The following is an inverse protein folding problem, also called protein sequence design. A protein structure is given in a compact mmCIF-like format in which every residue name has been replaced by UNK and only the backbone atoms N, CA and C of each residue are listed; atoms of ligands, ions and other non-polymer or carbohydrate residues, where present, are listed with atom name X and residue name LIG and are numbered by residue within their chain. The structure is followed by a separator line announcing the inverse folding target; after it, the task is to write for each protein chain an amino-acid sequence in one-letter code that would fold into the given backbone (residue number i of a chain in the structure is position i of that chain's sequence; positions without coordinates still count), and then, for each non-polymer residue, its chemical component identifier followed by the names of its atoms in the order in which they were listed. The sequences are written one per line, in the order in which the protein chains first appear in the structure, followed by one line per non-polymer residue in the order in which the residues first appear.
data_IF_422340725214
#
_entry.id   IF_422340725214
#
_cell.length_a   1.000
_cell.length_b   1.000
_cell.length_c   1.000
_cell.angle_alpha   90.00
_cell.angle_beta   90.00
_cell.angle_gamma   90.00
#
_symmetry.space_group_name_H-M   'P 1'
#
loop_
_entity.id
_entity.type
_entity.pdbx_description
1 polymer ?
#
# COMPACT_ATOMS: atom_id res chain seq x y z
N UNK A 1 36.45 -2.31 36.20
CA UNK A 1 34.84 -1.97 36.07
C UNK A 1 34.51 -2.49 34.59
N UNK A 2 34.24 -3.52 34.10
CA UNK A 2 34.03 -4.40 32.60
C UNK A 2 32.33 -3.73 32.71
N UNK A 3 31.81 -3.13 31.58
CA UNK A 3 30.72 -2.70 31.12
C UNK A 3 30.22 -4.10 30.55
N UNK A 4 29.63 -4.85 31.25
CA UNK A 4 28.77 -6.29 29.62
C UNK A 4 28.18 -5.47 29.40
N UNK A 5 28.62 -5.60 28.42
CA UNK A 5 27.35 -5.04 27.11
C UNK A 5 26.41 -6.01 27.24
N UNK A 6 24.91 -5.46 27.43
CA UNK A 6 23.58 -6.79 27.76
C UNK A 6 23.18 -7.28 26.47
N UNK A 7 23.61 -8.01 25.83
CA UNK A 7 23.57 -9.33 24.88
C UNK A 7 21.94 -8.82 24.83
N UNK A 8 21.61 -9.04 25.33
CA UNK A 8 19.53 -8.57 25.14
C UNK A 8 18.99 -7.44 24.43
N UNK A 9 19.92 -5.96 24.64
CA UNK A 9 19.87 -4.96 24.28
C UNK A 9 19.80 -5.09 22.78
N UNK A 10 20.52 -5.75 21.98
CA UNK A 10 20.95 -5.72 20.65
C UNK A 10 19.20 -6.49 19.88
N UNK A 11 18.73 -7.45 20.76
CA UNK A 11 17.95 -8.18 20.34
C UNK A 11 16.63 -7.25 20.35
N UNK A 12 16.74 -6.74 21.23
CA UNK A 12 15.37 -5.93 21.33
C UNK A 12 15.61 -4.70 20.63
N UNK A 13 16.37 -4.28 20.34
CA UNK A 13 16.43 -3.17 19.04
C UNK A 13 16.33 -3.59 17.91
N UNK A 14 16.90 -4.87 17.40
CA UNK A 14 16.07 -5.71 16.09
C UNK A 14 14.70 -5.93 15.96
N UNK A 15 14.00 -6.80 17.85
CA UNK A 15 12.31 -7.11 17.50
C UNK A 15 11.90 -5.48 17.21
N UNK A 16 12.39 -4.46 18.11
CA UNK A 16 11.86 -3.24 17.92
C UNK A 16 11.63 -2.73 16.74
N UNK A 17 12.85 -2.29 15.53
CA UNK A 17 13.11 -2.17 14.56
C UNK A 17 11.84 -3.20 13.18
N UNK A 18 12.03 -4.24 13.51
CA UNK A 18 10.72 -5.30 13.13
C UNK A 18 9.21 -5.03 13.37
N UNK A 19 9.54 -4.48 14.40
CA UNK A 19 7.41 -4.07 14.97
C UNK A 19 7.37 -2.87 14.23
N UNK A 20 8.29 -2.27 14.22
CA UNK A 20 8.04 -0.60 13.48
C UNK A 20 7.60 -0.80 12.32
N UNK A 21 8.46 -1.70 11.32
CA UNK A 21 8.81 -1.79 9.88
C UNK A 21 7.54 -2.44 9.71
N UNK A 22 6.63 -3.41 10.34
CA UNK A 22 5.63 -4.23 10.26
C UNK A 22 4.18 -3.27 10.73
N UNK A 23 4.83 -2.66 11.45
CA UNK A 23 3.78 -1.24 11.73
C UNK A 23 3.27 -0.66 10.58
N UNK A 24 4.56 0.17 9.95
CA UNK A 24 4.48 0.84 8.72
C UNK A 24 3.79 0.29 7.35
N UNK A 25 4.35 -1.19 7.26
CA UNK A 25 3.68 -2.08 6.43
C UNK A 25 2.12 -2.04 6.11
N UNK A 26 1.31 -2.42 7.24
CA UNK A 26 0.38 -2.58 7.66
C UNK A 26 -0.61 -1.56 7.58
N UNK A 27 0.01 -0.31 8.02
CA UNK A 27 -0.58 1.10 8.05
C UNK A 27 -0.89 1.40 6.73
N UNK A 28 0.17 1.12 5.73
CA UNK A 28 -0.02 1.84 4.27
C UNK A 28 -0.93 0.60 3.35
N UNK A 29 -1.07 -0.64 4.14
CA UNK A 29 -2.07 -1.16 3.33
C UNK A 29 -3.06 -1.40 3.54
N UNK A 30 -3.47 -0.55 5.11
CA UNK A 30 -4.57 -0.77 5.24
C UNK A 30 -5.86 1.01 4.52
N UNK A 31 -4.50 1.65 4.48
CA UNK A 31 -4.61 3.04 3.82
C UNK A 31 -4.96 2.60 2.53
N UNK A 32 -4.33 1.28 1.59
CA UNK A 32 -4.84 1.09 0.17
C UNK A 32 -6.68 0.42 0.73
N UNK A 33 -6.38 0.29 1.06
CA UNK A 33 -7.92 -0.58 1.31
C UNK A 33 -8.98 -0.04 1.57
N UNK A 34 -8.10 1.01 2.48
CA UNK A 34 -9.74 2.00 2.90
C UNK A 34 -10.26 2.68 1.47
N UNK A 35 -9.19 3.25 1.28
CA UNK A 35 -9.00 4.27 -0.10
C UNK A 35 -9.70 2.91 -1.44
N UNK A 36 -9.39 1.44 -1.40
CA UNK A 36 -9.98 1.35 -2.70
C UNK A 36 -11.38 0.58 -2.04
N UNK A 37 -11.91 0.83 -1.24
CA UNK A 37 -13.33 0.43 -0.34
C UNK A 37 -13.92 1.96 -0.39
N UNK A 38 -13.67 3.20 -0.51
CA UNK A 38 -14.67 3.69 -0.43
C UNK A 38 -14.89 4.31 -2.21
N UNK A 39 -13.79 3.84 -3.00
CA UNK A 39 -13.95 4.14 -4.28
C UNK A 39 -14.78 3.23 -4.88
N UNK A 40 -15.07 2.00 -3.94
CA UNK A 40 -15.77 1.10 -5.18
C UNK A 40 -17.53 1.20 -4.55
N UNK A 41 -17.42 1.69 -3.65
CA UNK A 41 -18.56 2.26 -2.70
C UNK A 41 -19.44 3.29 -3.83
N UNK A 42 -18.55 3.83 -3.64
CA UNK A 42 -18.88 5.20 -4.56
C UNK A 42 -19.00 4.65 -6.50
N UNK A 43 -18.22 3.64 -6.75
CA UNK A 43 -18.44 3.24 -8.16
C UNK A 43 -17.66 3.64 -9.03
N UNK A 44 -16.91 4.60 -8.83
CA UNK A 44 -15.51 5.70 -9.49
C UNK A 44 -14.25 4.88 -9.63
N UNK A 45 -13.79 3.12 -9.09
CA UNK A 45 -12.44 2.18 -9.70
C UNK A 45 -13.76 1.45 -10.13
N UNK A 46 -12.97 0.75 -11.40
CA UNK A 46 -12.98 -0.18 -12.17
C UNK A 46 -11.64 -1.03 -12.79
N UNK A 47 -11.87 -2.31 -13.12
CA UNK A 47 -10.49 -3.22 -13.07
C UNK A 47 -10.85 -4.16 -13.79
N UNK A 48 -10.14 -4.24 -14.77
CA UNK A 48 -9.89 -5.14 -16.03
C UNK A 48 -8.75 -5.68 -15.53
N UNK A 49 -8.36 -7.53 -16.49
CA UNK A 49 -7.00 -8.25 -16.83
C UNK A 49 -7.20 -8.45 -17.84
N UNK A 50 -6.18 -7.85 -18.50
CA UNK A 50 -6.19 -7.98 -19.86
C UNK A 50 -4.17 -8.10 -20.53
N UNK A 51 -4.51 -8.71 -21.38
CA UNK A 51 -2.45 -8.96 -21.68
C UNK A 51 -1.78 -9.08 -20.95
N UNK A 52 -1.89 -9.59 -19.66
CA UNK A 52 -0.88 -10.40 -18.95
C UNK A 52 -0.81 -8.86 -18.07
N UNK A 53 -2.16 -8.27 -17.80
CA UNK A 53 -1.76 -7.46 -16.81
C UNK A 53 -3.01 -6.65 -15.88
N UNK A 54 -3.06 -6.22 -15.28
CA UNK A 54 -4.23 -5.63 -14.51
C UNK A 54 -4.39 -4.27 -14.73
N UNK A 55 -5.17 -3.73 -15.35
CA UNK A 55 -5.52 -2.54 -15.84
C UNK A 55 -6.44 -1.46 -14.75
N UNK A 56 -6.41 -0.47 -13.98
CA UNK A 56 -7.21 -0.10 -13.09
C UNK A 56 -7.59 1.28 -13.81
N UNK A 57 -8.72 1.59 -13.50
CA UNK A 57 -9.38 3.02 -13.83
C UNK A 57 -9.95 3.67 -13.15
N UNK A 58 -9.45 4.90 -12.56
CA UNK A 58 -10.24 5.69 -11.51
C UNK A 58 -11.04 7.13 -12.45
N UNK A 59 -12.36 7.28 -12.14
CA UNK A 59 -12.94 8.04 -12.59
C UNK A 59 -12.74 8.52 -13.94
N UNK A 60 -13.27 7.04 -14.78
CA UNK A 60 -12.70 6.51 -15.82
C UNK A 60 -11.58 7.38 -16.98
N UNK A 61 -10.83 7.46 -15.93
CA UNK A 61 -9.15 7.39 -16.11
C UNK A 61 -8.21 6.44 -16.17
N UNK A 62 -7.56 5.70 -17.24
CA UNK A 62 -6.98 4.78 -16.64
C UNK A 62 -5.49 5.00 -15.92
N UNK A 63 -5.21 4.48 -14.47
CA UNK A 63 -4.38 5.09 -13.67
C UNK A 63 -3.15 4.11 -13.22
N UNK A 64 -3.54 2.72 -13.53
CA UNK A 64 -2.73 1.90 -13.23
C UNK A 64 -2.56 0.49 -14.32
N UNK A 65 -1.32 -0.09 -14.62
CA UNK A 65 -1.51 -1.24 -15.43
C UNK A 65 -0.51 -1.83 -15.08
N UNK A 66 0.19 -2.97 -13.99
CA UNK A 66 0.55 -4.14 -13.51
C UNK A 66 0.16 -5.59 -13.44
N UNK A 67 1.18 -6.34 -12.98
CA UNK A 67 1.48 -7.50 -13.60
C UNK A 67 0.27 -8.48 -12.30
N UNK A 68 0.32 -7.84 -11.51
CA UNK A 68 -0.65 -8.45 -10.12
C UNK A 68 -1.54 -7.57 -9.53
N UNK A 69 -2.46 -8.05 -9.21
CA UNK A 69 -3.70 -6.76 -8.86
C UNK A 69 -3.65 -6.27 -7.53
N UNK A 70 -3.02 -6.68 -6.57
CA UNK A 70 -2.82 -5.76 -5.60
C UNK A 70 -1.68 -4.94 -5.67
N UNK A 71 -0.35 -5.03 -6.73
CA UNK A 71 0.50 -3.78 -7.55
C UNK A 71 -0.33 -2.52 -7.54
N UNK A 72 -1.38 -3.25 -8.62
CA UNK A 72 -2.40 -2.33 -9.59
C UNK A 72 -2.94 -1.41 -9.40
N UNK A 73 -3.79 -2.22 -7.85
CA UNK A 73 -4.31 -1.07 -6.70
C UNK A 73 -3.49 -0.16 -5.57
N UNK A 74 -2.33 -0.80 -5.79
CA UNK A 74 -1.20 0.23 -4.80
C UNK A 74 -0.92 1.23 -5.92
N UNK A 75 -0.22 1.04 -7.17
CA UNK A 75 -0.36 2.02 -8.54
C UNK A 75 -1.23 2.74 -8.56
N UNK A 76 -2.43 1.80 -8.63
CA UNK A 76 -3.76 3.35 -8.91
C UNK A 76 -4.14 4.28 -7.84
N UNK A 77 -3.96 4.20 -6.43
CA UNK A 77 -3.85 4.89 -5.36
C UNK A 77 -2.86 6.22 -5.18
N UNK A 78 -1.27 5.73 -5.59
CA UNK A 78 -0.68 6.59 -5.87
C UNK A 78 -0.87 7.25 -6.47
N UNK A 79 -1.10 7.57 -8.31
CA UNK A 79 -1.63 8.25 -9.61
C UNK A 79 -2.75 8.94 -8.87
N UNK A 80 -3.49 8.62 -8.51
CA UNK A 80 -4.90 9.08 -8.29
C UNK A 80 -4.74 9.94 -7.56
N UNK A 81 -3.45 9.71 -6.22
CA UNK A 81 -3.49 10.96 -5.30
C UNK A 81 -3.08 12.29 -6.16
N UNK A 82 -1.89 11.98 -7.41
CA UNK A 82 -1.15 13.03 -7.47
C UNK A 82 -1.60 13.82 -8.91
N UNK A 83 -2.79 13.11 -9.71
CA UNK A 83 -3.95 13.34 -10.39
C UNK A 83 -5.35 13.92 -9.71
N UNK A 84 -5.20 14.06 -8.43
CA UNK A 84 -6.48 14.87 -7.83
C UNK A 84 -7.58 13.72 -7.93
N UNK A 85 -7.81 12.93 -8.35
CA UNK A 85 -8.75 11.97 -8.95
C UNK A 85 -9.32 10.85 -8.12
N UNK A 86 -10.47 10.46 -7.47
CA UNK A 86 -10.63 9.65 -6.22
C UNK A 86 -10.30 10.08 -5.30
N UNK A 87 -10.37 11.63 -5.18
CA UNK A 87 -10.43 11.97 -3.77
C UNK A 87 -12.11 12.01 -3.20
N UNK A 88 -11.50 12.22 -1.69
CA UNK A 88 -13.01 11.43 -0.96
C UNK A 88 -12.92 13.27 -0.31
#
# INVERSE_FOLDING_TARGET
MISIHDPSSGWKAICEARMAAAATANADDASVWRWFAAMLEERRIRWRFMFNAWVVHVDRKEVAIEPSFYEAIRSAKCESEELGLGAL
#
